data_IF_350223965189
#
_entry.id   IF_350223965189
#
_cell.length_a   1.000
_cell.length_b   1.000
_cell.length_c   1.000
_cell.angle_alpha   90.00
_cell.angle_beta   90.00
_cell.angle_gamma   90.00
#
_symmetry.space_group_name_H-M   'P 1'
#
loop_
_entity.id
_entity.type
_entity.pdbx_description
1 polymer ?
#
# COMPACT_ATOMS: atom_id res chain seq x y z
N UNK A 1 -32.92 -42.32 -20.69
CA UNK A 1 -31.82 -42.42 -21.19
C UNK A 1 -31.22 -41.05 -22.00
N UNK A 2 -30.44 -40.41 -21.36
CA UNK A 2 -29.55 -40.46 -20.35
C UNK A 2 -29.51 -39.15 -19.57
N UNK A 3 -28.86 -39.67 -18.60
CA UNK A 3 -28.76 -38.86 -17.18
C UNK A 3 -27.27 -38.51 -16.81
N UNK A 4 -26.79 -37.44 -16.95
CA UNK A 4 -25.66 -36.75 -16.27
C UNK A 4 -25.74 -35.57 -16.00
N UNK A 5 -25.23 -34.80 -14.50
CA UNK A 5 -25.84 -33.84 -13.81
C UNK A 5 -24.91 -32.46 -14.00
N UNK A 6 -26.02 -31.29 -14.05
CA UNK A 6 -25.02 -29.89 -13.54
C UNK A 6 -24.76 -29.95 -12.42
N UNK A 7 -23.91 -29.78 -11.87
CA UNK A 7 -22.94 -29.45 -10.86
C UNK A 7 -23.15 -28.72 -10.01
N UNK A 8 -23.33 -28.72 -9.01
CA UNK A 8 -23.92 -27.72 -7.75
C UNK A 8 -22.45 -26.80 -8.05
N UNK A 9 -23.04 -25.49 -8.51
CA UNK A 9 -22.04 -24.38 -8.08
C UNK A 9 -21.75 -23.97 -6.56
N UNK A 10 -20.59 -25.01 -6.36
CA UNK A 10 -19.36 -24.28 -5.17
C UNK A 10 -19.91 -22.79 -4.93
N UNK A 11 -20.57 -22.17 -4.48
CA UNK A 11 -20.34 -21.35 -3.77
C UNK A 11 -19.48 -21.12 -2.61
N UNK A 12 -18.48 -20.68 -2.44
CA UNK A 12 -17.66 -20.56 -1.66
C UNK A 12 -17.45 -19.45 -0.83
N UNK A 13 -17.05 -19.77 0.04
CA UNK A 13 -17.46 -19.08 1.66
C UNK A 13 -16.75 -17.40 1.83
N UNK A 14 -16.86 -16.81 2.72
CA UNK A 14 -16.57 -15.37 2.66
C UNK A 14 -15.00 -15.11 2.95
N UNK A 15 -14.51 -14.51 2.23
CA UNK A 15 -13.09 -13.65 2.30
C UNK A 15 -13.57 -13.14 1.07
N UNK A 16 -13.25 -11.29 0.97
CA UNK A 16 -12.09 -10.99 1.71
C UNK A 16 -12.77 -9.24 1.84
N UNK A 17 -12.78 -9.56 3.74
CA UNK A 17 -12.61 -8.43 4.13
C UNK A 17 -11.06 -7.45 3.55
N UNK A 18 -11.33 -7.44 2.96
CA UNK A 18 -10.00 -5.93 2.33
C UNK A 18 -9.38 -5.35 3.38
N UNK A 19 -8.27 -5.81 4.29
CA UNK A 19 -7.99 -4.63 5.23
C UNK A 19 -7.91 -3.64 4.54
N UNK A 20 -8.79 -2.68 4.47
CA UNK A 20 -8.15 -1.26 4.25
C UNK A 20 -6.72 -1.26 4.71
N UNK A 21 -5.84 -0.60 3.51
CA UNK A 21 -4.58 -0.52 3.92
C UNK A 21 -4.71 0.50 5.21
N UNK A 22 -4.36 0.39 6.39
CA UNK A 22 -4.75 1.18 7.56
C UNK A 22 -4.68 2.67 7.54
N UNK A 23 -5.75 3.33 7.75
CA UNK A 23 -5.60 4.62 7.26
C UNK A 23 -4.69 5.39 7.02
N UNK A 24 -4.18 6.18 6.76
CA UNK A 24 -2.78 7.23 7.09
C UNK A 24 -3.28 8.28 8.23
N UNK A 25 -4.32 8.20 8.96
CA UNK A 25 -4.90 8.62 10.06
C UNK A 25 -4.54 8.31 11.09
N UNK A 26 -4.63 7.01 11.51
CA UNK A 26 -3.36 6.31 12.62
C UNK A 26 -1.91 6.49 12.90
N UNK A 27 -1.34 7.15 11.39
CA UNK A 27 0.37 7.16 11.64
C UNK A 27 0.16 8.36 12.74
N UNK A 28 -0.63 9.25 12.62
CA UNK A 28 -1.26 11.19 13.41
C UNK A 28 -1.44 10.58 15.05
N UNK A 29 -2.16 9.17 15.14
CA UNK A 29 -2.47 9.32 16.58
C UNK A 29 -1.23 8.46 17.19
N UNK A 30 -0.47 7.86 16.67
CA UNK A 30 0.81 7.23 17.73
C UNK A 30 0.75 7.40 19.04
N UNK A 31 0.66 7.12 20.15
CA UNK A 31 1.64 7.52 21.01
C UNK A 31 2.82 7.41 20.94
N UNK A 32 3.52 8.70 21.91
CA UNK A 32 4.63 9.04 22.05
C UNK A 32 5.18 7.85 22.86
N UNK A 33 6.19 7.38 22.43
CA UNK A 33 7.05 6.49 22.99
C UNK A 33 7.59 6.80 24.71
N UNK A 34 7.11 5.96 25.51
CA UNK A 34 7.40 6.60 27.06
C UNK A 34 9.23 6.46 26.49
N UNK A 35 9.95 7.12 27.59
CA UNK A 35 11.25 6.67 27.53
C UNK A 35 12.18 5.23 27.95
N UNK A 36 11.60 4.53 28.66
CA UNK A 36 11.69 3.21 28.81
C UNK A 36 11.92 2.18 27.72
N UNK A 37 10.37 2.47 26.97
CA UNK A 37 10.11 2.17 25.25
C UNK A 37 11.36 2.61 24.72
N UNK A 38 11.92 4.17 24.46
CA UNK A 38 13.26 4.27 23.85
C UNK A 38 13.96 3.92 23.55
N UNK A 39 14.89 3.61 25.31
CA UNK A 39 15.77 2.59 25.82
C UNK A 39 15.56 1.26 25.40
N UNK A 40 14.51 0.21 25.41
CA UNK A 40 14.43 -0.87 24.91
C UNK A 40 14.61 -1.23 23.14
N UNK A 41 13.74 0.16 22.40
CA UNK A 41 14.18 -0.04 20.94
C UNK A 41 15.27 0.10 20.75
N UNK A 42 16.19 0.86 21.20
CA UNK A 42 17.40 1.16 20.92
C UNK A 42 18.73 0.46 21.20
N UNK A 43 18.12 -0.36 22.21
CA UNK A 43 18.80 -1.56 22.55
C UNK A 43 18.84 -2.29 21.64
N UNK A 44 17.58 -2.96 21.04
CA UNK A 44 17.80 -3.60 19.39
C UNK A 44 17.88 -3.06 17.98
N UNK A 45 17.50 -1.72 18.02
CA UNK A 45 17.56 -1.20 16.72
C UNK A 45 18.75 -0.35 16.72
N UNK A 46 19.34 0.36 18.38
CA UNK A 46 20.44 1.63 18.21
C UNK A 46 19.33 2.81 18.60
N UNK A 47 20.41 3.86 18.16
CA UNK A 47 19.43 5.36 18.45
C UNK A 47 19.14 6.18 17.12
N UNK A 48 19.54 5.51 16.52
CA UNK A 48 19.31 5.97 14.64
C UNK A 48 18.42 4.95 13.87
N UNK A 49 17.75 5.41 13.51
CA UNK A 49 16.32 4.69 13.15
C UNK A 49 16.99 4.78 11.27
N UNK A 50 16.30 3.93 10.37
CA UNK A 50 16.94 3.58 9.17
C UNK A 50 15.71 4.63 8.51
N UNK A 51 16.43 5.79 7.76
CA UNK A 51 15.73 6.44 7.06
C UNK A 51 14.60 6.00 5.66
N UNK A 52 13.35 6.41 5.91
CA UNK A 52 12.43 5.47 5.20
C UNK A 52 12.79 6.03 3.37
N UNK A 53 12.87 5.46 2.43
CA UNK A 53 13.21 5.73 1.04
C UNK A 53 11.86 6.63 0.58
N UNK A 54 12.11 7.40 -0.72
CA UNK A 54 11.41 8.00 -1.55
C UNK A 54 10.09 7.42 -1.66
N UNK A 55 9.73 6.46 -2.06
CA UNK A 55 9.01 5.33 -2.95
C UNK A 55 7.97 5.12 -2.03
N UNK A 56 8.70 4.89 -0.26
CA UNK A 56 7.53 4.74 0.44
C UNK A 56 6.56 5.50 1.41
N UNK A 57 7.19 6.99 0.81
CA UNK A 57 6.73 8.43 1.38
C UNK A 57 5.40 8.31 0.04
N UNK A 58 4.64 9.12 0.88
CA UNK A 58 3.53 9.41 0.14
C UNK A 58 3.89 10.58 -0.89
N UNK A 59 3.64 10.86 -1.77
CA UNK A 59 4.16 11.66 -3.27
C UNK A 59 3.14 13.04 -2.49
N UNK A 60 3.58 14.24 -2.61
CA UNK A 60 3.72 15.48 -2.29
C UNK A 60 2.64 15.59 -3.57
N UNK A 61 1.76 16.59 -3.59
CA UNK A 61 1.31 17.07 -5.22
C UNK A 61 2.28 17.63 -5.34
N UNK A 62 2.58 17.24 -6.89
CA UNK A 62 3.68 17.80 -7.66
C UNK A 62 2.79 18.93 -8.19
N UNK A 63 3.37 19.73 -7.92
CA UNK A 63 3.02 21.58 -8.59
C UNK A 63 3.47 21.57 -10.32
N UNK A 64 4.13 20.83 -10.40
CA UNK A 64 4.78 21.17 -11.93
C UNK A 64 4.61 20.35 -13.40
N UNK A 65 3.26 20.54 -13.73
CA UNK A 65 2.94 19.19 -14.66
C UNK A 65 1.64 18.12 -14.33
N UNK A 66 0.86 18.19 -15.02
CA UNK A 66 0.18 17.06 -15.21
C UNK A 66 0.57 15.62 -15.46
N UNK A 67 0.60 14.69 -14.94
CA UNK A 67 1.11 13.33 -15.07
C UNK A 67 0.89 12.50 -16.88
N UNK A 68 -0.81 13.09 -17.22
CA UNK A 68 -0.83 13.13 -18.50
C UNK A 68 -0.09 13.85 -19.30
N UNK A 69 0.82 14.65 -19.28
CA UNK A 69 1.65 15.16 -19.98
C UNK A 69 2.62 14.34 -20.22
N UNK A 70 3.26 13.58 -19.25
CA UNK A 70 4.28 12.89 -19.50
C UNK A 70 4.01 11.46 -19.86
N UNK A 71 2.82 11.04 -19.88
CA UNK A 71 2.70 9.77 -20.64
C UNK A 71 2.54 10.19 -21.47
N UNK A 72 2.07 11.40 -22.25
CA UNK A 72 1.41 11.27 -23.49
C UNK A 72 2.48 11.30 -24.53
N UNK A 73 4.09 12.04 -23.68
CA UNK A 73 5.31 11.96 -24.41
C UNK A 73 6.19 10.54 -24.93
N UNK A 74 5.83 9.66 -24.20
CA UNK A 74 6.09 8.02 -23.95
C UNK A 74 5.15 7.90 -24.80
N UNK A 75 4.68 8.21 -26.18
CA UNK A 75 3.73 7.27 -26.75
C UNK A 75 4.76 6.66 -27.90
N UNK A 76 5.23 5.71 -28.42
CA UNK A 76 6.01 5.36 -29.68
C UNK A 76 5.59 6.00 -30.45
N UNK A 77 6.25 6.55 -31.47
CA UNK A 77 5.78 7.12 -32.88
C UNK A 77 4.96 6.52 -34.01
N UNK A 78 4.90 4.69 -33.92
CA UNK A 78 4.25 3.79 -34.35
C UNK A 78 3.10 3.85 -33.83
N UNK A 79 2.70 4.62 -32.58
CA UNK A 79 1.22 3.78 -32.04
C UNK A 79 0.24 4.75 -32.91
N UNK A 80 -0.63 4.15 -33.75
CA UNK A 80 -1.66 4.41 -34.62
C UNK A 80 -1.85 3.44 -35.47
#
# INVERSE_FOLDING_TARGET
MIDEPADAADSPEPAESHESPRSAESRAGRPRLTPAERARLARVFGDELPSTTKDERTPEPDSGGSADDWLRSQVPPHHG
#
